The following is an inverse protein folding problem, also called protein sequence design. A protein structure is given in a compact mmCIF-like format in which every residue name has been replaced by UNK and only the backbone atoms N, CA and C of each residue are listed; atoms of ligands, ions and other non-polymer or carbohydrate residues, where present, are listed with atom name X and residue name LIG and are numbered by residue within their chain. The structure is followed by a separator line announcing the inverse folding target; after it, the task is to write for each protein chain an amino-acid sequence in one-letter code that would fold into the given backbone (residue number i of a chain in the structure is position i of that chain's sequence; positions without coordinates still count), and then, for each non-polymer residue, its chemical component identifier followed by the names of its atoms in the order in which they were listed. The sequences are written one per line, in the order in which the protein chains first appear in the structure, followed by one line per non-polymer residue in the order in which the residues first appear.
data_IF_286591536709
#
_entry.id   IF_286591536709
#
_cell.length_a   1.000
_cell.length_b   1.000
_cell.length_c   1.000
_cell.angle_alpha   90.00
_cell.angle_beta   90.00
_cell.angle_gamma   90.00
#
_symmetry.space_group_name_H-M   'P 1'
#
loop_
_entity.id
_entity.type
_entity.pdbx_description
1 polymer ?
#
# COMPACT_ATOMS: atom_id res chain seq x y z
N UNK A 1 59.06 -8.65 21.92
CA UNK A 1 58.37 -9.37 22.85
C UNK A 1 57.49 -10.28 22.76
N UNK A 2 57.43 -11.31 21.39
CA UNK A 2 56.25 -11.83 21.85
C UNK A 2 57.04 -13.28 22.93
N UNK A 3 56.26 -14.75 23.03
CA UNK A 3 54.77 -15.20 22.91
C UNK A 3 54.21 -15.49 23.34
N UNK A 4 52.99 -15.88 23.48
CA UNK A 4 52.52 -17.74 24.10
C UNK A 4 50.81 -18.06 23.60
N UNK A 5 51.44 -18.85 22.77
CA UNK A 5 49.96 -20.09 22.47
C UNK A 5 49.35 -20.57 23.59
N UNK A 6 48.04 -21.08 23.80
CA UNK A 6 47.92 -21.97 23.55
C UNK A 6 46.49 -22.40 22.93
N UNK A 7 47.02 -23.82 22.18
CA UNK A 7 45.87 -24.69 21.73
C UNK A 7 44.74 -25.46 22.94
N UNK A 8 43.71 -26.42 21.93
CA UNK A 8 42.96 -27.52 22.95
C UNK A 8 41.89 -26.84 22.96
N UNK A 9 40.76 -27.69 22.20
CA UNK A 9 40.09 -29.37 22.44
C UNK A 9 39.15 -29.39 21.33
N UNK A 10 39.49 -30.35 20.84
CA UNK A 10 38.22 -31.06 19.91
C UNK A 10 37.12 -31.72 20.62
N UNK A 11 35.67 -31.45 20.79
CA UNK A 11 35.04 -32.55 21.02
C UNK A 11 33.95 -32.67 20.29
N UNK A 12 33.84 -33.86 19.48
CA UNK A 12 33.14 -34.11 18.68
C UNK A 12 32.31 -35.18 19.38
N UNK A 13 30.63 -35.22 19.67
CA UNK A 13 29.64 -36.29 19.95
C UNK A 13 28.52 -36.30 19.44
N UNK A 14 28.70 -36.89 18.43
CA UNK A 14 27.55 -37.44 17.62
C UNK A 14 26.12 -37.88 17.84
N UNK A 15 25.02 -37.81 17.55
CA UNK A 15 23.64 -38.17 18.59
C UNK A 15 22.63 -38.23 17.22
N UNK A 16 22.47 -39.98 16.53
CA UNK A 16 21.79 -40.42 16.00
C UNK A 16 20.63 -40.25 16.21
N UNK A 17 19.40 -39.69 15.83
CA UNK A 17 17.69 -40.08 16.14
C UNK A 17 17.03 -41.00 14.85
N UNK A 18 16.76 -41.89 15.21
CA UNK A 18 15.96 -42.79 14.54
C UNK A 18 14.56 -41.89 14.06
N UNK A 19 14.23 -42.62 12.67
CA UNK A 19 13.16 -42.38 12.04
C UNK A 19 12.29 -42.63 12.74
N UNK A 20 10.85 -42.18 12.97
CA UNK A 20 9.60 -42.51 13.45
C UNK A 20 8.64 -42.87 11.90
N UNK A 21 7.94 -43.23 11.13
CA UNK A 21 7.20 -43.84 10.48
C UNK A 21 6.18 -43.46 11.20
N UNK A 22 5.46 -42.66 10.57
CA UNK A 22 3.61 -42.69 11.06
C UNK A 22 2.57 -43.39 9.92
N UNK A 23 2.16 -44.44 10.24
CA UNK A 23 1.42 -44.80 9.04
C UNK A 23 -0.30 -44.45 9.69
N UNK A 24 -1.10 -43.69 8.59
CA UNK A 24 -2.20 -43.20 8.75
C UNK A 24 -2.99 -44.26 7.96
N UNK A 25 -3.87 -45.26 8.45
CA UNK A 25 -4.64 -46.03 8.08
C UNK A 25 -5.88 -44.99 7.69
N UNK A 26 -6.06 -45.51 6.23
CA UNK A 26 -7.52 -44.76 5.04
C UNK A 26 -8.80 -45.44 5.86
N UNK A 27 -9.72 -44.62 6.06
CA UNK A 27 -11.18 -44.85 6.16
C UNK A 27 -11.90 -44.99 4.85
N UNK A 28 -12.57 -45.98 4.92
CA UNK A 28 -13.47 -46.02 3.49
C UNK A 28 -13.99 -44.68 3.27
N UNK A 29 -14.58 -44.01 2.19
CA UNK A 29 -15.58 -42.74 2.06
C UNK A 29 -16.63 -43.67 1.45
N UNK A 30 -17.73 -43.17 2.32
CA UNK A 30 -19.38 -43.52 2.13
C UNK A 30 -19.59 -42.89 1.12
N UNK A 31 -20.49 -43.67 0.20
CA UNK A 31 -20.97 -43.74 -1.00
C UNK A 31 -22.79 -42.73 -1.02
N UNK A 32 -22.61 -41.38 -1.07
CA UNK A 32 -23.86 -40.88 -0.79
C UNK A 32 -24.83 -41.26 -1.90
N UNK A 33 -25.70 -42.14 -2.07
CA UNK A 33 -26.84 -42.51 -3.03
C UNK A 33 -27.92 -41.05 -3.33
N UNK A 34 -27.92 -40.55 -4.49
CA UNK A 34 -28.34 -39.11 -4.95
C UNK A 34 -30.04 -39.71 -5.24
N UNK A 35 -31.15 -39.62 -4.67
CA UNK A 35 -32.25 -39.42 -5.07
C UNK A 35 -32.72 -38.93 -6.02
N UNK A 36 -33.26 -39.89 -7.43
CA UNK A 36 -33.92 -39.48 -8.48
C UNK A 36 -34.58 -38.44 -8.41
N UNK A 37 -34.79 -37.55 -9.40
CA UNK A 37 -35.37 -36.38 -9.98
C UNK A 37 -35.97 -36.54 -10.64
N UNK A 38 -37.30 -36.71 -10.57
CA UNK A 38 -38.60 -36.60 -11.20
C UNK A 38 -38.61 -35.44 -12.26
N UNK A 39 -38.83 -35.39 -13.64
CA UNK A 39 -38.94 -34.65 -14.75
C UNK A 39 -40.27 -34.20 -14.17
N UNK A 40 -39.77 -32.93 -13.61
CA UNK A 40 -41.46 -31.75 -13.91
C UNK A 40 -40.98 -30.59 -15.37
N UNK A 41 -41.84 -31.01 -16.38
CA UNK A 41 -41.66 -29.98 -17.34
C UNK A 41 -43.10 -29.29 -17.20
N UNK A 42 -42.38 -28.21 -16.62
CA UNK A 42 -43.33 -27.07 -16.76
C UNK A 42 -43.06 -25.36 -16.11
N UNK A 43 -42.99 -24.74 -17.40
CA UNK A 43 -43.22 -23.09 -17.14
C UNK A 43 -41.92 -22.45 -17.26
N UNK A 44 -41.89 -22.58 -18.91
CA UNK A 44 -41.93 -20.81 -19.38
C UNK A 44 -41.88 -19.29 -18.92
N UNK A 45 -41.65 -19.49 -17.60
CA UNK A 45 -41.68 -17.63 -17.38
C UNK A 45 -40.45 -17.49 -17.65
N UNK A 46 -39.67 -16.49 -19.07
CA UNK A 46 -38.64 -15.51 -18.74
C UNK A 46 -38.65 -14.13 -17.50
N UNK A 47 -38.10 -14.50 -16.42
CA UNK A 47 -37.80 -13.50 -15.73
C UNK A 47 -36.77 -13.07 -16.49
N UNK A 48 -37.20 -11.84 -16.78
CA UNK A 48 -35.98 -10.39 -17.15
C UNK A 48 -34.99 -10.68 -16.15
N UNK A 49 -33.90 -11.03 -15.54
CA UNK A 49 -33.12 -10.54 -15.24
C UNK A 49 -32.33 -9.37 -15.85
N UNK A 50 -32.99 -8.58 -14.56
CA UNK A 50 -32.50 -7.21 -15.32
C UNK A 50 -30.67 -7.26 -15.29
N UNK A 51 -29.94 -7.15 -16.20
CA UNK A 51 -28.33 -7.65 -16.07
C UNK A 51 -28.21 -6.25 -15.36
N UNK A 52 -27.09 -6.83 -14.83
CA UNK A 52 -26.82 -5.60 -13.51
C UNK A 52 -25.68 -4.99 -14.12
N UNK A 53 -25.69 -3.75 -14.68
CA UNK A 53 -24.75 -3.25 -15.79
C UNK A 53 -23.75 -3.07 -14.36
N UNK A 54 -22.75 -3.64 -14.83
CA UNK A 54 -21.23 -3.38 -13.61
C UNK A 54 -20.88 -2.36 -14.19
N UNK A 55 -20.59 -1.15 -13.05
CA UNK A 55 -20.08 -0.10 -13.54
C UNK A 55 -18.43 -0.22 -14.34
N UNK A 56 -18.27 0.92 -14.92
CA UNK A 56 -16.79 0.38 -15.86
C UNK A 56 -15.69 0.55 -14.98
N UNK A 57 -14.90 -0.34 -15.10
CA UNK A 57 -13.91 -0.52 -14.14
C UNK A 57 -12.63 0.65 -14.86
N UNK A 58 -12.04 1.74 -13.89
CA UNK A 58 -10.67 1.80 -14.31
C UNK A 58 -9.85 1.87 -13.59
N UNK A 59 -8.80 1.75 -13.56
CA UNK A 59 -7.42 1.37 -12.86
C UNK A 59 -6.82 2.68 -12.48
N UNK A 60 -6.26 3.06 -11.58
CA UNK A 60 -5.73 4.53 -11.43
C UNK A 60 -4.46 4.25 -10.38
N UNK A 61 -3.04 4.48 -11.16
CA UNK A 61 -1.91 4.49 -10.57
C UNK A 61 -1.63 6.15 -9.81
N UNK A 62 -1.09 5.95 -8.32
CA UNK A 62 -0.51 7.19 -8.25
C UNK A 62 1.01 6.66 -7.37
N UNK A 63 1.69 7.80 -7.13
CA UNK A 63 2.94 7.09 -6.42
C UNK A 63 3.11 8.90 -5.73
N UNK A 64 4.41 8.52 -4.91
CA UNK A 64 4.73 9.27 -3.95
C UNK A 64 5.19 8.75 -2.78
N UNK A 65 5.16 9.69 -1.73
CA UNK A 65 5.52 8.74 0.05
C UNK A 65 6.47 10.36 1.07
N UNK A 66 7.07 9.58 2.05
CA UNK A 66 7.43 10.72 3.14
C UNK A 66 8.80 11.15 3.00
N UNK A 67 8.75 12.59 2.96
CA UNK A 67 10.10 13.26 2.82
C UNK A 67 10.64 13.03 4.12
N UNK A 68 11.94 13.08 4.28
CA UNK A 68 12.52 13.26 5.60
C UNK A 68 13.53 14.24 4.99
N UNK A 69 13.23 15.38 6.03
CA UNK A 69 14.67 16.63 6.07
C UNK A 69 16.29 16.00 5.70
N UNK A 70 17.09 16.65 5.64
CA UNK A 70 18.74 16.47 5.65
C UNK A 70 18.65 16.11 7.00
N UNK A 71 18.19 16.17 7.99
CA UNK A 71 18.80 16.06 10.00
C UNK A 71 18.02 14.46 9.97
N UNK A 72 16.61 13.82 9.33
CA UNK A 72 16.63 13.33 9.42
C UNK A 72 14.99 13.36 10.69
N UNK A 73 15.05 14.29 11.22
CA UNK A 73 14.17 14.74 12.31
C UNK A 73 12.63 15.49 11.83
N UNK A 74 12.53 15.54 10.92
CA UNK A 74 11.15 15.86 10.17
C UNK A 74 10.58 15.52 8.85
N UNK A 75 9.37 14.91 8.70
CA UNK A 75 8.74 14.47 7.56
C UNK A 75 8.30 15.39 6.77
N UNK A 76 7.47 15.65 5.84
CA UNK A 76 7.37 16.54 4.93
C UNK A 76 5.61 16.12 4.33
N UNK A 77 4.53 16.80 5.24
CA UNK A 77 3.10 16.74 4.78
C UNK A 77 2.44 17.53 3.57
N UNK A 78 1.95 17.92 3.22
CA UNK A 78 0.59 18.22 2.42
C UNK A 78 -0.70 18.21 2.96
N UNK A 79 -1.10 19.68 2.88
CA UNK A 79 -2.27 20.12 3.60
C UNK A 79 -3.71 20.33 2.62
N UNK A 80 -4.75 19.50 2.66
CA UNK A 80 -5.76 19.94 1.77
C UNK A 80 -7.11 20.60 2.99
N UNK A 81 -8.19 21.28 2.63
CA UNK A 81 -9.02 21.88 3.09
C UNK A 81 -10.16 20.61 3.26
N UNK A 82 -10.37 20.56 4.38
CA UNK A 82 -11.68 19.53 4.50
C UNK A 82 -12.91 19.72 4.17
N UNK A 83 -13.09 19.19 2.76
CA UNK A 83 -14.70 19.47 2.37
C UNK A 83 -15.75 19.48 2.98
N UNK A 84 -15.74 18.65 3.96
CA UNK A 84 -16.85 19.00 5.41
C UNK A 84 -16.91 19.43 6.40
N UNK A 85 -15.68 20.41 6.34
CA UNK A 85 -15.46 21.25 7.31
C UNK A 85 -16.17 22.76 7.15
N UNK A 86 -17.06 22.97 7.60
CA UNK A 86 -18.13 24.19 7.18
C UNK A 86 -17.46 25.52 7.63
N UNK A 87 -16.21 25.37 8.28
CA UNK A 87 -15.29 26.71 8.77
C UNK A 87 -14.03 27.11 7.67
N UNK A 88 -14.13 25.79 6.66
CA UNK A 88 -13.08 25.66 5.59
C UNK A 88 -11.63 26.04 6.42
N UNK A 89 -11.33 25.96 7.52
CA UNK A 89 -10.27 26.33 7.92
C UNK A 89 -9.46 24.68 8.18
N UNK A 90 -9.84 23.85 8.64
CA UNK A 90 -9.45 22.05 9.02
C UNK A 90 -8.65 21.67 7.79
N UNK A 91 -7.19 21.39 8.07
CA UNK A 91 -6.58 20.76 6.93
C UNK A 91 -7.15 19.46 7.22
N UNK A 92 -6.59 18.54 5.64
CA UNK A 92 -6.43 17.24 6.20
C UNK A 92 -4.97 16.88 5.99
N UNK A 93 -4.15 16.56 6.57
CA UNK A 93 -2.77 16.24 6.14
C UNK A 93 -2.53 14.69 5.66
N UNK A 94 -1.56 14.74 4.07
CA UNK A 94 -1.27 13.65 4.25
C UNK A 94 0.04 13.48 3.53
N UNK A 95 0.30 12.35 2.77
CA UNK A 95 1.59 12.39 2.24
C UNK A 95 1.43 13.08 0.88
N UNK A 96 2.58 13.74 -0.22
CA UNK A 96 3.03 13.98 -0.90
C UNK A 96 2.56 12.67 -2.15
N UNK A 97 1.46 12.91 -3.04
CA UNK A 97 1.75 12.06 -4.10
C UNK A 97 0.12 12.40 -4.94
N UNK A 98 0.86 11.61 -6.68
CA UNK A 98 -0.52 12.42 -7.77
C UNK A 98 -0.19 10.67 -8.59
N UNK A 99 -1.03 10.83 -9.59
CA UNK A 99 -1.18 10.56 -10.79
C UNK A 99 0.34 9.98 -11.84
N UNK A 100 0.61 8.69 -11.69
CA UNK A 100 1.23 8.72 -12.60
C UNK A 100 0.89 8.67 -14.11
N UNK A 101 1.93 9.71 -14.98
CA UNK A 101 1.58 9.83 -16.08
C UNK A 101 1.90 8.58 -17.23
N UNK A 102 1.39 8.82 -18.44
CA UNK A 102 1.55 7.60 -19.86
C UNK A 102 3.36 7.19 -19.72
N UNK A 103 3.68 6.40 -19.44
CA UNK A 103 5.37 5.98 -19.69
C UNK A 103 6.07 6.12 -18.37
N UNK A 104 5.44 6.62 -17.16
CA UNK A 104 6.96 6.89 -15.92
C UNK A 104 6.15 5.62 -15.64
N UNK A 105 7.88 5.63 -14.72
CA UNK A 105 7.43 4.35 -13.42
C UNK A 105 7.59 4.90 -12.35
N UNK A 106 6.85 4.16 -11.50
CA UNK A 106 6.11 4.55 -10.11
C UNK A 106 6.98 5.89 -9.48
N UNK A 107 8.56 5.42 -10.02
CA UNK A 107 9.84 6.04 -8.82
C UNK A 107 9.98 7.37 -9.74
N UNK A 108 9.31 7.07 -10.61
CA UNK A 108 9.73 8.58 -11.80
C UNK A 108 8.36 9.32 -11.49
N UNK A 109 7.23 9.21 -11.51
CA UNK A 109 6.20 9.55 -10.37
C UNK A 109 6.11 10.05 -9.66
N UNK A 110 6.99 9.27 -8.88
CA UNK A 110 6.82 10.19 -6.91
C UNK A 110 7.50 11.41 -6.96
N UNK A 111 8.89 11.31 -8.06
CA UNK A 111 9.78 12.27 -7.32
C UNK A 111 9.43 14.09 -8.45
N UNK A 112 8.18 12.98 -9.11
CA UNK A 112 8.10 14.48 -9.86
C UNK A 112 6.92 14.88 -8.92
N UNK A 113 5.65 14.46 -8.57
CA UNK A 113 4.65 14.72 -7.61
C UNK A 113 5.37 15.59 -6.05
N UNK A 114 6.25 14.60 -5.53
CA UNK A 114 6.84 15.38 -4.41
C UNK A 114 7.31 16.85 -4.87
N UNK A 115 8.03 17.07 -6.02
CA UNK A 115 8.36 17.88 -6.48
C UNK A 115 7.63 19.13 -6.58
N UNK A 116 6.76 18.78 -7.66
CA UNK A 116 5.35 19.69 -7.86
C UNK A 116 4.36 20.03 -6.93
N UNK A 117 3.62 19.32 -5.76
CA UNK A 117 3.21 19.84 -4.26
C UNK A 117 4.13 20.27 -3.70
N UNK A 118 5.25 20.37 -3.07
CA UNK A 118 5.94 20.58 -2.48
C UNK A 118 6.64 21.50 -2.37
N UNK A 119 7.39 21.73 -3.86
CA UNK A 119 8.73 22.50 -4.43
C UNK A 119 10.01 22.04 -3.61
N UNK A 120 9.97 20.66 -2.77
CA UNK A 120 10.89 20.08 -2.14
C UNK A 120 11.77 19.03 -3.32
N UNK A 121 12.74 19.45 -3.74
CA UNK A 121 13.81 18.19 -4.34
C UNK A 121 14.18 17.25 -3.54
N UNK A 122 14.14 16.01 -3.96
CA UNK A 122 13.87 14.65 -3.27
C UNK A 122 14.47 13.36 -3.93
N UNK A 123 15.51 12.59 -3.43
CA UNK A 123 15.81 11.82 -3.91
C UNK A 123 14.98 10.09 -3.30
N UNK A 124 14.81 9.27 -3.47
CA UNK A 124 14.21 7.99 -3.00
C UNK A 124 15.32 7.33 -2.87
N UNK A 125 15.38 6.73 -1.01
CA UNK A 125 16.26 5.93 -0.09
C UNK A 125 15.75 4.52 -0.30
N UNK A 126 13.78 4.38 -0.33
CA UNK A 126 13.76 3.12 -0.67
C UNK A 126 12.00 3.08 -0.44
N UNK A 127 11.53 2.00 -0.96
CA UNK A 127 10.16 1.75 -1.24
C UNK A 127 9.55 1.29 0.12
N UNK A 128 8.57 1.70 0.50
CA UNK A 128 7.50 1.46 1.90
C UNK A 128 6.71 0.53 1.63
N UNK A 129 5.81 0.68 0.07
CA UNK A 129 5.04 -0.61 0.53
C UNK A 129 3.88 -0.26 -1.23
N UNK A 130 3.19 -0.51 -1.43
CA UNK A 130 1.65 -0.84 -2.20
C UNK A 130 0.41 -0.91 -1.57
N UNK A 131 -0.53 0.00 -1.52
CA UNK A 131 -1.79 -0.28 -1.24
C UNK A 131 -2.80 -0.18 -2.68
N UNK A 132 -3.50 -0.88 -1.94
CA UNK A 132 -4.46 -1.54 -3.18
C UNK A 132 -5.99 -0.89 -2.79
N UNK A 133 -6.84 -0.47 -3.49
CA UNK A 133 -8.56 0.09 -2.73
C UNK A 133 -9.28 0.51 -4.08
N UNK A 134 -10.81 -0.29 -3.59
CA UNK A 134 -11.68 0.05 -4.19
C UNK A 134 -12.74 1.21 -4.32
N UNK A 135 -13.21 2.07 -4.86
CA UNK A 135 -14.17 2.86 -4.28
C UNK A 135 -14.99 3.18 -5.93
N UNK A 136 -15.80 3.60 -5.45
CA UNK A 136 -16.35 3.92 -6.47
C UNK A 136 -16.73 5.91 -6.74
N UNK A 137 -16.65 6.28 -7.99
CA UNK A 137 -16.54 7.90 -8.08
C UNK A 137 -17.39 7.77 -9.80
N UNK A 138 -18.45 9.19 -9.34
CA UNK A 138 -18.85 9.49 -11.02
C UNK A 138 -19.67 8.42 -11.52
N UNK A 139 -20.11 7.11 -10.51
CA UNK A 139 -20.63 5.98 -11.20
C UNK A 139 -19.68 5.19 -11.95
N UNK A 140 -18.20 4.84 -11.64
CA UNK A 140 -17.49 3.83 -11.93
C UNK A 140 -16.83 3.47 -11.07
N UNK A 141 -16.51 2.27 -11.13
CA UNK A 141 -15.99 1.31 -10.13
C UNK A 141 -14.02 1.58 -10.37
N UNK A 142 -13.63 2.43 -9.59
CA UNK A 142 -12.16 2.66 -9.69
C UNK A 142 -11.26 1.50 -8.38
N UNK A 143 -10.13 1.54 -9.18
CA UNK A 143 -9.02 0.77 -8.53
C UNK A 143 -7.70 1.44 -8.52
N UNK A 144 -7.63 1.78 -7.36
CA UNK A 144 -6.91 2.78 -7.33
C UNK A 144 -5.22 1.34 -6.62
N UNK A 145 -4.13 1.91 -7.64
CA UNK A 145 -3.08 1.72 -6.75
C UNK A 145 -2.23 2.39 -6.60
N UNK A 146 -1.55 3.05 -5.21
CA UNK A 146 -0.61 4.11 -4.68
C UNK A 146 0.62 3.26 -4.06
N UNK A 147 1.87 3.66 -5.05
CA UNK A 147 3.49 3.20 -4.51
C UNK A 147 3.53 4.07 -3.45
N UNK A 148 4.36 3.68 -2.74
CA UNK A 148 4.62 4.43 -1.27
C UNK A 148 6.33 4.42 -1.29
N UNK A 149 7.27 5.83 -1.10
CA UNK A 149 8.47 5.97 -0.90
C UNK A 149 8.74 6.64 0.01
N UNK A 150 9.55 6.40 0.81
CA UNK A 150 10.83 6.59 1.84
C UNK A 150 11.87 8.19 0.69
N UNK A 151 11.96 8.96 1.11
CA UNK A 151 12.53 10.40 0.46
C UNK A 151 13.20 10.75 1.11
N UNK A 152 14.83 10.97 0.99
CA UNK A 152 15.55 12.41 1.60
C UNK A 152 15.45 13.58 1.20
N UNK A 153 15.36 14.97 1.75
CA UNK A 153 15.33 16.22 0.83
C UNK A 153 17.01 16.27 0.31
N UNK A 154 17.08 16.48 -0.90
CA UNK A 154 18.55 16.94 -1.40
C UNK A 154 18.27 18.51 -1.88
N UNK A 155 17.24 19.53 -1.78
CA UNK A 155 17.11 20.82 -1.89
C UNK A 155 15.52 21.66 -2.17
N UNK A 156 15.44 22.08 -2.73
CA UNK A 156 14.51 23.32 -3.04
C UNK A 156 13.63 23.93 -1.84
N UNK A 157 12.83 24.40 -1.45
CA UNK A 157 12.14 25.80 -0.86
C UNK A 157 10.47 25.37 -1.37
N UNK A 158 10.02 25.15 0.36
CA UNK A 158 8.66 25.02 0.36
C UNK A 158 7.95 25.65 -0.59
N UNK A 159 7.32 25.39 -1.18
CA UNK A 159 6.16 26.07 -2.77
C UNK A 159 4.65 25.31 -3.33
N UNK A 160 3.87 25.28 -2.26
CA UNK A 160 2.65 24.37 -2.68
C UNK A 160 2.03 24.57 -3.81
N UNK A 161 2.16 23.87 -4.55
CA UNK A 161 1.10 23.97 -5.84
C UNK A 161 -0.48 24.28 -5.81
N UNK A 162 -0.60 25.61 -5.76
CA UNK A 162 -1.85 26.15 -4.94
C UNK A 162 -3.06 25.85 -5.87
N UNK A 163 -3.27 25.16 -6.59
CA UNK A 163 -4.27 24.22 -7.44
C UNK A 163 -5.16 23.17 -7.36
N UNK A 164 -3.78 22.38 -6.29
CA UNK A 164 -4.19 21.06 -5.99
C UNK A 164 -4.07 20.85 -4.22
N UNK A 165 -3.26 21.59 -3.32
CA UNK A 165 -2.69 21.71 -1.98
C UNK A 165 -3.02 22.96 -1.35
N UNK A 166 -3.66 23.07 -0.49
CA UNK A 166 -3.70 24.68 0.27
C UNK A 166 -2.44 24.88 1.40
N UNK A 167 -1.89 23.99 1.95
CA UNK A 167 -0.68 24.33 3.11
C UNK A 167 0.41 23.23 2.58
N UNK A 168 1.49 22.81 3.15
CA UNK A 168 2.86 22.45 2.96
C UNK A 168 3.72 22.98 4.26
N UNK A 169 3.50 21.50 4.94
CA UNK A 169 4.50 21.77 6.05
C UNK A 169 5.65 20.56 6.96
N UNK A 170 6.74 21.00 7.31
CA UNK A 170 7.59 20.18 8.06
C UNK A 170 6.70 19.76 9.56
N UNK A 171 6.74 18.49 9.91
CA UNK A 171 6.58 18.21 11.07
C UNK A 171 7.51 17.26 11.60
N UNK A 172 7.89 17.28 13.15
CA UNK A 172 8.49 16.26 13.35
C UNK A 172 8.66 15.02 12.78
N UNK A 173 8.92 13.71 13.11
CA UNK A 173 9.18 13.42 12.57
C UNK A 173 8.10 11.59 13.31
N UNK A 174 8.25 12.12 14.70
CA UNK A 174 7.42 11.54 15.85
C UNK A 174 5.98 11.38 15.43
N UNK A 175 5.68 12.66 14.90
CA UNK A 175 4.51 13.20 15.18
C UNK A 175 3.66 13.12 13.43
N UNK A 176 4.25 12.44 12.54
CA UNK A 176 3.79 12.13 11.04
C UNK A 176 2.39 11.53 11.43
N UNK A 177 2.58 9.82 12.04
CA UNK A 177 1.71 9.14 11.80
C UNK A 177 0.25 9.56 12.39
N UNK A 178 0.50 10.41 13.67
CA UNK A 178 -0.82 11.06 14.03
C UNK A 178 -1.17 12.38 13.29
N UNK A 179 -0.99 12.75 12.57
CA UNK A 179 -1.21 14.01 11.86
C UNK A 179 -2.15 13.26 10.72
N UNK A 180 -1.48 12.40 10.04
CA UNK A 180 -2.21 11.94 8.41
C UNK A 180 -3.63 11.37 8.78
N UNK A 181 -4.24 12.22 7.80
CA UNK A 181 -5.77 12.38 7.98
C UNK A 181 -6.70 10.59 7.14
N UNK A 182 -5.81 9.75 6.64
CA UNK A 182 -5.50 8.43 6.11
C UNK A 182 -4.92 6.80 6.97
N UNK A 183 -5.54 6.55 7.87
CA UNK A 183 -5.27 5.31 8.31
C UNK A 183 -4.22 4.39 7.73
N UNK A 184 -4.22 4.89 6.03
CA UNK A 184 -3.57 3.22 5.06
C UNK A 184 -2.43 4.20 4.46
N UNK A 185 -1.89 5.65 5.13
CA UNK A 185 -0.78 6.26 4.63
C UNK A 185 0.58 5.37 5.27
#
# INVERSE_FOLDING_TARGET
MTPADNAGGNQDLGSTRKGAQNSSSGKPAKKYNSPNRKNNKGNQGGKNNPRVKYAKRIDEVSAGGLVVDKTGTKGLLIGRLDPKDASHERLLWSLPKGHSEEGESPEQAAIREVAEETGIKSEITRSLGVIDFWFMASGKRIHKTVHHFLFTEVGGKLAPQVTEVDDVAWFPIEEIVSKLAYPDE
#
